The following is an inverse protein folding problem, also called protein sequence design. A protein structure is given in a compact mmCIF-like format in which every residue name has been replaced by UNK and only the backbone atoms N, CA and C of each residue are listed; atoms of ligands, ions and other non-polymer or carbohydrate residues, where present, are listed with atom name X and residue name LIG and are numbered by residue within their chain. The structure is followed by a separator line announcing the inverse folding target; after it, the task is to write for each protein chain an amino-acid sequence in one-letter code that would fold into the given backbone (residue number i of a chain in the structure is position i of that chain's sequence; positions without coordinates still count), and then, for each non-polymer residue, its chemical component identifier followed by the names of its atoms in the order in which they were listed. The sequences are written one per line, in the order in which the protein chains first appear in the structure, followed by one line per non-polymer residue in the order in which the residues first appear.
data_IF_790251467549
#
_entry.id   IF_790251467549
#
_cell.length_a   1.000
_cell.length_b   1.000
_cell.length_c   1.000
_cell.angle_alpha   90.00
_cell.angle_beta   90.00
_cell.angle_gamma   90.00
#
_symmetry.space_group_name_H-M   'P 1'
#
loop_
_entity.id
_entity.type
_entity.pdbx_description
1 polymer ?
#
# COMPACT_ATOMS: atom_id res chain seq x y z
N UNK A 1 1.57 -0.45 20.35
CA UNK A 1 1.78 -0.11 19.11
C UNK A 1 0.38 -0.83 18.60
N UNK A 2 0.13 0.39 17.68
CA UNK A 2 -1.43 -0.31 16.94
C UNK A 2 -1.88 -1.30 16.21
N UNK A 3 -3.31 -1.89 16.64
CA UNK A 3 -3.10 -2.99 16.25
C UNK A 3 -4.87 -2.80 15.77
N UNK A 4 -4.85 -3.86 14.49
CA UNK A 4 -6.45 -3.72 13.64
C UNK A 4 -7.45 -5.00 13.90
N UNK A 5 -8.65 -4.73 13.98
CA UNK A 5 -9.60 -5.76 14.62
C UNK A 5 -10.98 -5.54 13.46
N UNK A 6 -11.24 -6.50 12.50
CA UNK A 6 -12.60 -6.88 11.57
C UNK A 6 -13.94 -6.51 12.34
N UNK A 7 -14.49 -6.01 12.69
CA UNK A 7 -15.78 -7.05 14.15
C UNK A 7 -16.50 -7.36 12.93
N UNK A 8 -17.53 -7.77 13.62
CA UNK A 8 -19.11 -8.03 13.03
C UNK A 8 -20.11 -7.99 13.96
N UNK A 9 -20.90 -7.76 12.87
CA UNK A 9 -22.48 -7.52 13.49
C UNK A 9 -22.53 -6.15 13.92
N UNK A 10 -21.31 -5.08 13.69
CA UNK A 10 -21.82 -3.71 14.09
C UNK A 10 -21.57 -2.72 13.11
N UNK A 11 -21.89 -1.47 13.10
CA UNK A 11 -21.59 -0.46 12.05
C UNK A 11 -20.25 -0.27 11.92
N UNK A 12 -19.29 -0.15 12.82
CA UNK A 12 -17.91 0.62 12.26
C UNK A 12 -17.58 -0.82 11.47
N UNK A 13 -17.01 -0.32 10.49
CA UNK A 13 -15.78 -1.68 9.80
C UNK A 13 -14.43 -2.56 10.21
N UNK A 14 -13.60 -1.43 10.87
CA UNK A 14 -12.60 -1.45 11.52
C UNK A 14 -12.52 -1.09 12.76
N UNK A 15 -12.11 -1.28 13.88
CA UNK A 15 -11.15 -1.26 15.37
C UNK A 15 -9.74 -0.77 15.33
N UNK A 16 -9.24 0.07 15.67
CA UNK A 16 -8.29 -0.03 15.87
C UNK A 16 -7.93 0.11 17.61
N UNK A 17 -6.51 -0.35 18.00
CA UNK A 17 -6.16 -0.75 19.32
C UNK A 17 -5.06 -0.02 19.56
N UNK A 18 -4.62 0.53 20.58
CA UNK A 18 -3.18 0.99 20.57
C UNK A 18 -3.25 0.08 22.30
N UNK A 19 -1.87 -1.08 22.55
CA UNK A 19 -2.07 -1.25 23.93
C UNK A 19 -0.81 -1.56 24.34
N UNK A 20 -0.35 -0.70 25.66
CA UNK A 20 0.84 -0.46 26.26
C UNK A 20 1.17 -1.28 27.50
N UNK A 21 2.03 -2.14 27.82
CA UNK A 21 1.97 -2.56 29.27
C UNK A 21 1.01 -3.48 29.72
N UNK A 22 0.03 -3.37 29.25
CA UNK A 22 -1.24 -4.43 29.41
C UNK A 22 -2.35 -3.08 29.31
N UNK A 23 -2.20 -1.79 29.21
CA UNK A 23 -2.90 -0.89 29.18
C UNK A 23 -3.89 -0.25 27.73
N UNK A 24 -5.18 -0.26 27.74
CA UNK A 24 -5.47 0.72 26.60
C UNK A 24 -5.04 1.86 26.40
N UNK A 25 -4.22 2.45 25.65
CA UNK A 25 -3.97 3.77 25.18
C UNK A 25 -4.84 4.41 24.20
N UNK A 26 -5.04 4.02 23.01
CA UNK A 26 -6.32 4.61 21.58
C UNK A 26 -7.04 3.46 21.87
N UNK A 27 -8.01 3.97 20.71
CA UNK A 27 -9.24 2.97 20.80
C UNK A 27 -10.11 4.16 19.53
N UNK A 28 -10.19 3.40 18.47
CA UNK A 28 -10.31 4.37 16.88
C UNK A 28 -11.35 3.17 16.63
N UNK A 29 -12.62 3.84 15.98
CA UNK A 29 -13.34 3.18 15.02
C UNK A 29 -13.80 3.69 13.97
N UNK A 30 -13.62 2.85 12.58
CA UNK A 30 -13.40 3.21 11.15
C UNK A 30 -14.64 2.66 10.30
N UNK A 31 -14.48 3.54 9.50
CA UNK A 31 -15.94 2.98 8.14
C UNK A 31 -16.98 2.57 8.52
N UNK A 32 -17.71 3.93 9.68
CA UNK A 32 -19.10 3.88 10.01
C UNK A 32 -19.39 4.00 11.60
N UNK A 33 -20.73 4.15 11.72
CA UNK A 33 -21.34 4.22 13.19
C UNK A 33 -21.48 5.35 13.57
N UNK A 34 -21.67 5.24 14.88
CA UNK A 34 -22.05 6.99 15.39
C UNK A 34 -21.15 7.26 16.18
N UNK A 35 -20.74 8.23 15.31
CA UNK A 35 -19.52 9.35 16.09
C UNK A 35 -19.48 9.37 17.17
N UNK A 36 -20.25 10.03 17.93
CA UNK A 36 -20.38 10.49 19.52
C UNK A 36 -20.98 9.56 20.46
N UNK A 37 -21.25 7.90 20.03
CA UNK A 37 -20.62 6.90 21.05
C UNK A 37 -19.29 6.18 20.89
N UNK A 38 -18.73 6.30 19.47
CA UNK A 38 -17.35 5.83 19.16
C UNK A 38 -16.42 6.54 20.31
N UNK A 39 -16.60 8.01 20.35
CA UNK A 39 -16.10 9.00 20.97
C UNK A 39 -16.05 8.77 22.51
N UNK A 40 -17.35 8.54 22.68
CA UNK A 40 -17.56 8.30 24.17
C UNK A 40 -16.58 7.14 24.65
N UNK A 41 -17.10 6.00 24.05
CA UNK A 41 -16.62 4.68 24.20
C UNK A 41 -14.64 4.84 24.62
N UNK A 42 -14.08 5.56 23.59
CA UNK A 42 -12.92 6.02 23.56
C UNK A 42 -12.03 6.46 24.36
N UNK A 43 -12.80 7.31 25.15
CA UNK A 43 -12.61 7.83 26.42
C UNK A 43 -12.84 7.72 27.30
N UNK A 44 -13.87 6.82 27.73
CA UNK A 44 -13.95 5.83 28.68
C UNK A 44 -12.93 5.01 28.63
N UNK A 45 -12.62 4.54 27.83
CA UNK A 45 -11.89 2.91 28.20
C UNK A 45 -10.32 3.64 28.19
N UNK A 46 -9.60 4.61 27.80
CA UNK A 46 -8.56 5.13 27.71
C UNK A 46 -7.58 5.15 28.69
N UNK A 47 -6.85 5.05 28.86
CA UNK A 47 -6.08 4.40 30.32
C UNK A 47 -6.27 3.44 31.08
N UNK A 48 -6.95 2.55 30.98
CA UNK A 48 -7.85 1.26 32.00
C UNK A 48 -6.75 0.42 31.56
N UNK A 49 -6.70 -0.67 32.80
CA UNK A 49 -6.27 -2.15 32.37
C UNK A 49 -7.22 -3.27 31.36
N UNK A 50 -6.44 -3.68 30.49
CA UNK A 50 -7.33 -4.57 29.30
C UNK A 50 -8.09 -5.85 30.38
N UNK A 51 -7.52 -6.43 31.73
CA UNK A 51 -8.39 -7.24 32.21
C UNK A 51 -9.36 -6.48 32.71
N UNK A 52 -9.56 -5.22 33.13
CA UNK A 52 -10.99 -4.57 33.71
C UNK A 52 -11.79 -4.26 32.97
N UNK A 53 -11.15 -3.95 31.25
CA UNK A 53 -11.96 -3.67 30.00
C UNK A 53 -13.23 -4.98 29.50
N UNK A 54 -12.44 -6.30 30.09
CA UNK A 54 -13.12 -7.20 29.11
C UNK A 54 -14.70 -7.23 29.68
N UNK A 55 -14.17 -7.98 31.05
CA UNK A 55 -15.56 -8.16 32.26
C UNK A 55 -16.85 -7.37 31.39
N UNK A 56 -16.28 -5.59 32.06
CA UNK A 56 -17.46 -4.40 31.78
C UNK A 56 -18.04 -4.35 30.51
N UNK A 57 -17.15 -4.88 29.48
CA UNK A 57 -17.80 -4.39 27.96
C UNK A 57 -18.50 -5.79 27.32
N UNK A 58 -18.07 -7.20 27.62
CA UNK A 58 -18.71 -8.39 27.13
C UNK A 58 -20.23 -8.31 27.09
N UNK A 59 -20.81 -8.81 26.48
CA UNK A 59 -21.83 -9.60 26.36
C UNK A 59 -23.06 -8.22 25.88
N UNK A 60 -22.75 -7.06 25.51
CA UNK A 60 -23.57 -5.68 25.64
C UNK A 60 -24.46 -6.02 24.31
N UNK A 61 -25.63 -6.59 23.58
CA UNK A 61 -26.45 -6.62 23.28
C UNK A 61 -26.86 -5.01 22.11
N UNK A 62 -26.53 -4.71 21.12
CA UNK A 62 -26.98 -3.67 20.21
C UNK A 62 -27.80 -4.45 18.86
N UNK A 63 -26.82 -4.43 17.74
CA UNK A 63 -26.73 -5.31 16.23
C UNK A 63 -26.50 -6.20 16.21
N UNK A 64 -27.41 -7.33 15.54
CA UNK A 64 -27.26 -8.99 15.64
C UNK A 64 -26.49 -9.69 16.60
N UNK A 65 -27.05 -8.92 17.89
CA UNK A 65 -27.18 -9.60 19.28
C UNK A 65 -25.36 -8.89 19.66
N UNK A 66 -24.74 -8.19 19.43
CA UNK A 66 -23.51 -7.88 19.51
C UNK A 66 -23.46 -5.57 19.71
N UNK A 67 -22.29 -5.31 20.33
CA UNK A 67 -21.96 -4.19 19.89
C UNK A 67 -21.12 -3.53 20.15
N UNK A 68 -20.76 -2.05 19.65
CA UNK A 68 -19.19 -2.02 19.78
C UNK A 68 -18.33 -2.18 20.68
N UNK A 69 -18.89 -1.71 22.15
CA UNK A 69 -18.04 -2.72 23.58
C UNK A 69 -17.76 -3.72 23.16
N UNK A 70 -18.93 -4.60 22.99
CA UNK A 70 -18.32 -6.04 22.89
C UNK A 70 -17.57 -6.42 22.15
N UNK A 71 -17.84 -5.88 20.86
CA UNK A 71 -16.60 -6.16 19.61
C UNK A 71 -15.38 -5.44 20.24
N UNK A 72 -14.62 -4.68 21.22
CA UNK A 72 -13.80 -4.12 21.81
C UNK A 72 -13.48 -5.36 22.57
N UNK A 73 -14.20 -5.78 23.62
CA UNK A 73 -13.85 -6.98 24.31
C UNK A 73 -13.44 -7.88 23.60
N UNK A 74 -14.02 -8.72 22.35
CA UNK A 74 -13.42 -9.71 21.37
C UNK A 74 -12.41 -9.74 20.84
N UNK A 75 -11.97 -8.25 20.73
CA UNK A 75 -11.00 -7.87 19.91
C UNK A 75 -9.32 -7.54 21.06
N UNK A 76 -9.63 -7.25 22.27
CA UNK A 76 -8.95 -7.29 23.41
C UNK A 76 -8.48 -9.02 23.64
N UNK A 77 -9.68 -9.90 23.70
CA UNK A 77 -9.41 -11.48 23.96
C UNK A 77 -8.66 -12.32 22.80
N UNK A 78 -8.89 -11.48 21.61
CA UNK A 78 -8.19 -12.49 20.27
C UNK A 78 -6.90 -11.66 20.54
N UNK A 79 -6.71 -10.69 20.59
CA UNK A 79 -4.91 -9.94 21.10
C UNK A 79 -4.29 -10.70 22.11
N UNK A 80 -4.86 -11.08 23.07
CA UNK A 80 -4.62 -11.86 24.48
C UNK A 80 -3.68 -13.00 24.06
N UNK A 81 -5.13 -13.99 23.19
CA UNK A 81 -4.69 -15.05 22.83
C UNK A 81 -3.73 -15.68 21.61
N UNK A 82 -3.87 -14.55 20.57
CA UNK A 82 -3.79 -15.13 19.30
C UNK A 82 -2.23 -13.71 18.92
N UNK A 83 -3.06 -12.38 19.22
CA UNK A 83 -2.53 -11.10 18.53
C UNK A 83 -3.06 -10.75 17.57
N UNK A 84 -3.24 -9.44 17.28
CA UNK A 84 -3.97 -8.72 16.42
C UNK A 84 -3.01 -8.57 15.71
N UNK A 85 -2.76 -8.42 13.75
CA UNK A 85 -2.33 -7.78 13.14
C UNK A 85 -2.04 -6.18 12.97
N UNK A 86 -0.87 -5.72 13.01
CA UNK A 86 -0.35 -3.77 12.63
C UNK A 86 -1.42 -3.29 12.03
N UNK A 87 -1.80 -2.12 12.74
CA UNK A 87 -2.65 -1.11 11.85
C UNK A 87 -2.06 -0.24 11.28
N UNK A 88 -0.83 0.15 10.72
CA UNK A 88 0.08 0.52 10.42
C UNK A 88 0.71 -0.05 9.53
N UNK A 89 0.59 0.34 8.27
CA UNK A 89 0.97 0.09 6.88
C UNK A 89 2.39 0.54 7.00
N UNK A 90 3.72 -0.20 6.28
CA UNK A 90 4.79 -0.01 6.37
C UNK A 90 4.96 0.82 5.42
N UNK A 91 5.13 2.41 5.53
CA UNK A 91 5.41 3.30 4.63
C UNK A 91 6.48 4.49 4.51
N UNK A 92 7.36 4.24 3.32
CA UNK A 92 9.07 5.03 3.74
C UNK A 92 8.23 6.40 2.73
N UNK A 93 8.73 7.56 3.81
CA UNK A 93 8.54 8.59 3.75
C UNK A 93 9.74 9.69 3.36
N UNK A 94 10.16 9.74 2.10
CA UNK A 94 11.44 10.87 1.87
C UNK A 94 10.91 12.36 1.73
N UNK A 95 11.74 13.19 2.45
CA UNK A 95 11.55 14.27 2.68
C UNK A 95 12.38 15.20 1.80
N UNK A 96 13.51 14.60 0.88
CA UNK A 96 14.65 14.86 -0.32
C UNK A 96 12.91 14.93 -1.48
N UNK A 97 13.74 16.33 -2.50
CA UNK A 97 12.77 16.44 -3.43
C UNK A 97 13.84 16.07 -5.01
N UNK A 98 13.12 15.29 -5.55
CA UNK A 98 13.69 14.70 -6.89
C UNK A 98 12.89 14.98 -8.31
N UNK A 99 13.80 15.94 -9.02
CA UNK A 99 13.29 16.55 -10.59
C UNK A 99 12.74 14.77 -11.63
N UNK A 100 13.95 13.92 -11.14
CA UNK A 100 14.02 13.26 -12.31
C UNK A 100 14.54 11.33 -11.83
N UNK A 101 13.21 10.69 -11.59
CA UNK A 101 13.71 9.35 -11.36
C UNK A 101 13.09 8.38 -12.85
N UNK A 102 13.60 7.44 -12.36
CA UNK A 102 13.01 5.97 -13.30
C UNK A 102 12.38 4.86 -12.10
N UNK A 103 11.44 3.98 -13.10
CA UNK A 103 9.75 3.36 -12.41
C UNK A 103 10.36 2.24 -12.91
N UNK A 104 9.85 1.23 -12.93
CA UNK A 104 9.54 -0.14 -13.03
C UNK A 104 8.74 -1.40 -11.86
N UNK A 105 8.07 -2.08 -11.94
CA UNK A 105 7.54 -2.90 -11.77
C UNK A 105 7.30 -4.69 -12.41
N UNK A 106 6.90 -5.67 -11.66
CA UNK A 106 6.83 -6.71 -12.52
C UNK A 106 7.78 -7.48 -13.03
N UNK A 107 8.52 -7.70 -12.38
CA UNK A 107 9.78 -8.25 -12.51
C UNK A 107 9.90 -9.93 -12.66
N UNK A 108 8.76 -10.27 -11.77
CA UNK A 108 8.27 -11.78 -11.96
C UNK A 108 9.40 -12.79 -11.77
N UNK A 109 10.60 -12.77 -11.03
CA UNK A 109 11.61 -13.60 -11.23
C UNK A 109 12.24 -13.83 -12.33
N UNK A 110 12.23 -12.61 -13.25
CA UNK A 110 13.11 -12.30 -14.57
C UNK A 110 14.13 -11.58 -14.29
N UNK A 111 15.66 -11.90 -14.21
CA UNK A 111 16.51 -11.19 -14.08
C UNK A 111 16.89 -11.18 -15.10
N UNK A 112 17.26 -11.61 -16.69
CA UNK A 112 17.31 -10.43 -17.62
C UNK A 112 16.78 -9.56 -17.92
N UNK A 113 15.43 -9.56 -18.07
CA UNK A 113 14.55 -8.71 -17.68
C UNK A 113 15.07 -7.12 -17.33
N UNK A 114 14.99 -7.36 -16.27
CA UNK A 114 15.57 -6.38 -14.67
C UNK A 114 17.17 -5.32 -15.54
N UNK A 115 18.00 -6.95 -15.44
CA UNK A 115 20.01 -6.28 -15.88
C UNK A 115 19.26 -5.42 -17.58
N UNK A 116 18.39 -5.86 -18.03
CA UNK A 116 18.28 -4.79 -19.58
C UNK A 116 17.83 -3.20 -19.22
N UNK A 117 16.44 -3.08 -18.28
CA UNK A 117 16.32 -2.25 -17.66
C UNK A 117 17.15 -1.18 -16.82
N UNK A 118 18.01 -2.07 -15.75
CA UNK A 118 18.86 -1.61 -14.95
C UNK A 118 20.13 -0.87 -16.18
N UNK A 119 20.18 -1.26 -16.98
CA UNK A 119 21.36 -0.91 -18.10
C UNK A 119 20.84 0.24 -18.26
N UNK A 120 19.62 0.18 -18.80
CA UNK A 120 19.05 1.82 -19.54
C UNK A 120 19.15 2.41 -18.26
N UNK A 121 18.45 2.21 -17.90
CA UNK A 121 18.35 3.55 -16.44
C UNK A 121 19.83 4.07 -16.06
N UNK A 122 20.85 3.34 -16.38
CA UNK A 122 22.06 4.01 -15.26
C UNK A 122 22.57 4.97 -16.41
N UNK A 123 21.98 4.84 -17.13
CA UNK A 123 22.94 6.28 -18.64
C UNK A 123 21.57 7.30 -17.85
N UNK A 124 20.93 7.36 -17.65
CA UNK A 124 19.64 8.55 -17.69
C UNK A 124 20.05 9.44 -16.55
N UNK A 125 21.33 9.26 -15.63
CA UNK A 125 21.24 10.76 -14.97
C UNK A 125 19.91 10.67 -13.84
N UNK A 126 19.62 9.34 -12.97
CA UNK A 126 18.13 9.64 -12.55
C UNK A 126 18.58 9.98 -11.26
N UNK A 127 18.02 11.14 -10.09
CA UNK A 127 17.64 10.86 -8.55
C UNK A 127 17.70 9.78 -7.82
N UNK A 128 16.74 9.20 -8.28
CA UNK A 128 16.32 7.63 -7.59
C UNK A 128 15.58 6.60 -8.99
N UNK A 129 15.66 5.45 -8.00
CA UNK A 129 15.58 4.37 -9.40
C UNK A 129 14.38 4.27 -7.97
N UNK A 130 13.40 3.05 -8.63
CA UNK A 130 11.82 2.76 -7.99
C UNK A 130 11.66 1.33 -8.45
N UNK A 131 11.44 0.61 -7.96
CA UNK A 131 10.42 -0.95 -8.14
C UNK A 131 9.35 -1.02 -7.50
N UNK A 132 8.21 -0.95 -8.05
CA UNK A 132 7.12 -1.04 -7.56
C UNK A 132 6.54 -2.41 -6.97
N UNK A 133 7.43 -3.09 -7.15
CA UNK A 133 7.11 -5.13 -6.55
C UNK A 133 6.75 -5.58 -7.36
N UNK A 134 6.05 -6.86 -7.39
CA UNK A 134 5.77 -8.16 -7.99
C UNK A 134 7.62 -8.39 -8.44
N UNK A 135 8.41 -8.83 -7.67
CA UNK A 135 9.45 -9.05 -7.59
C UNK A 135 10.11 -10.83 -8.09
N UNK A 136 9.01 -10.98 -7.47
CA UNK A 136 8.86 -13.00 -7.81
C UNK A 136 7.75 -13.52 -8.32
N UNK A 137 8.48 -14.33 -8.82
CA UNK A 137 7.29 -15.35 -10.21
C UNK A 137 7.37 -16.81 -9.95
N UNK A 138 6.37 -17.17 -10.74
CA UNK A 138 5.97 -18.91 -10.53
C UNK A 138 7.07 -19.78 -10.72
N UNK A 139 8.11 -20.02 -10.20
CA UNK A 139 9.17 -20.72 -9.87
C UNK A 139 10.40 -20.40 -9.21
N UNK A 140 11.37 -19.73 -9.32
CA UNK A 140 12.37 -19.46 -8.65
C UNK A 140 12.41 -17.88 -7.42
N UNK A 141 12.48 -18.39 -7.22
CA UNK A 141 13.28 -16.87 -6.02
C UNK A 141 14.74 -16.61 -6.11
N UNK A 142 15.61 -15.54 -6.94
CA UNK A 142 16.61 -14.91 -7.40
C UNK A 142 16.99 -14.02 -5.91
N UNK A 143 17.58 -14.64 -5.44
CA UNK A 143 18.20 -13.62 -4.25
C UNK A 143 19.15 -13.20 -5.46
N UNK A 144 19.69 -13.49 -6.47
CA UNK A 144 20.26 -12.22 -7.66
C UNK A 144 19.55 -10.89 -7.98
N UNK A 145 17.91 -10.82 -8.40
CA UNK A 145 17.41 -10.02 -8.05
C UNK A 145 17.24 -9.17 -7.17
N UNK A 146 17.42 -9.22 -5.52
CA UNK A 146 17.66 -8.33 -4.38
C UNK A 146 18.78 -7.58 -4.49
N UNK A 147 19.82 -8.31 -4.97
CA UNK A 147 21.04 -7.91 -5.08
C UNK A 147 21.46 -6.82 -5.89
N UNK A 148 20.61 -7.67 -7.24
CA UNK A 148 20.73 -6.02 -8.32
C UNK A 148 20.03 -5.27 -8.26
N UNK A 149 18.98 -5.03 -7.37
CA UNK A 149 18.11 -3.92 -6.99
C UNK A 149 19.11 -2.92 -6.05
N UNK A 150 19.40 -3.90 -5.02
CA UNK A 150 20.20 -3.41 -3.88
C UNK A 150 21.59 -2.35 -4.13
N UNK A 151 22.08 -3.01 -5.48
CA UNK A 151 23.59 -2.74 -5.84
C UNK A 151 22.94 -1.36 -7.05
N UNK A 152 21.85 -1.90 -7.87
CA UNK A 152 21.40 -0.24 -8.24
C UNK A 152 20.98 0.98 -7.40
N UNK A 153 20.68 0.63 -5.87
CA UNK A 153 20.04 1.69 -4.78
C UNK A 153 19.02 2.11 -5.19
N UNK A 154 18.06 0.72 -6.27
CA UNK A 154 16.90 1.35 -6.20
C UNK A 154 15.71 1.22 -4.66
N UNK A 155 14.74 2.11 -4.32
CA UNK A 155 13.74 2.08 -3.71
C UNK A 155 12.98 0.73 -4.24
N UNK A 156 12.63 -0.95 -3.56
CA UNK A 156 11.55 -0.94 -3.66
C UNK A 156 10.61 -1.48 -2.85
N UNK A 157 9.50 -1.35 -3.20
CA UNK A 157 8.50 -1.52 -2.72
C UNK A 157 7.57 -2.99 -2.49
N UNK A 158 7.05 -3.48 -1.72
CA UNK A 158 6.11 -4.45 -1.70
C UNK A 158 4.59 -4.60 -2.40
N UNK A 159 4.71 -6.13 -3.13
CA UNK A 159 3.39 -6.01 -3.68
C UNK A 159 2.40 -7.22 -2.82
N UNK A 160 1.25 -7.08 -2.91
CA UNK A 160 0.58 -7.92 -2.75
C UNK A 160 1.01 -9.77 -2.94
N UNK A 161 1.04 -9.93 -4.16
CA UNK A 161 1.84 -10.88 -5.10
C UNK A 161 3.42 -11.64 -3.96
N UNK A 162 3.94 -10.80 -3.52
CA UNK A 162 5.39 -10.70 -2.82
C UNK A 162 5.25 -11.42 -1.98
N UNK A 163 4.35 -11.19 -0.66
CA UNK A 163 3.74 -11.49 0.56
C UNK A 163 3.07 -12.73 0.33
N UNK A 164 2.52 -13.42 -0.70
CA UNK A 164 2.14 -14.69 -0.93
C UNK A 164 2.89 -15.63 -1.26
N UNK A 165 4.44 -15.38 -1.83
CA UNK A 165 5.56 -16.05 -1.76
C UNK A 165 6.11 -16.43 -0.67
N UNK A 166 5.80 -15.34 0.31
CA UNK A 166 6.83 -15.68 1.87
C UNK A 166 5.95 -17.28 2.21
N UNK A 167 4.76 -17.35 1.68
CA UNK A 167 4.58 -18.95 2.19
C UNK A 167 5.10 -19.91 1.61
N UNK A 168 5.92 -19.58 0.84
CA UNK A 168 5.78 -21.34 0.10
C UNK A 168 7.89 -21.01 0.63
N UNK A 169 8.24 -22.77 0.21
CA UNK A 169 9.07 -23.54 0.46
C UNK A 169 10.68 -22.95 -0.22
N UNK A 170 10.35 -22.46 -1.34
CA UNK A 170 11.66 -22.10 -2.31
C UNK A 170 12.19 -20.63 -2.04
N UNK A 171 11.65 -20.09 -0.99
CA UNK A 171 12.16 -18.52 -0.55
C UNK A 171 13.24 -19.33 1.01
N UNK A 172 14.49 -18.48 0.74
CA UNK A 172 15.62 -18.59 1.71
C UNK A 172 14.78 -17.71 2.47
N UNK A 173 15.11 -18.14 3.90
CA UNK A 173 15.36 -17.05 5.41
C UNK A 173 15.54 -15.79 5.13
N UNK A 174 16.64 -16.28 4.87
CA UNK A 174 17.34 -14.44 4.46
C UNK A 174 16.04 -13.42 3.48
N UNK A 175 15.64 -14.34 2.67
CA UNK A 175 14.81 -13.60 1.60
C UNK A 175 13.06 -13.27 1.75
N UNK A 176 12.85 -13.80 2.93
CA UNK A 176 11.61 -14.01 3.60
C UNK A 176 11.72 -12.37 4.71
N UNK A 177 13.04 -12.43 5.49
CA UNK A 177 13.11 -11.51 6.47
C UNK A 177 13.45 -10.28 5.50
N UNK A 178 13.73 -10.32 4.46
CA UNK A 178 13.90 -9.13 3.50
C UNK A 178 12.86 -8.95 2.89
N UNK A 179 11.63 -9.49 2.45
CA UNK A 179 10.66 -9.20 1.93
C UNK A 179 9.41 -8.24 2.99
N UNK A 180 9.59 -8.85 4.38
CA UNK A 180 9.07 -8.72 5.32
C UNK A 180 9.25 -7.63 5.91
N UNK A 181 10.42 -6.58 5.74
CA UNK A 181 10.80 -5.00 6.07
C UNK A 181 10.26 -3.84 4.69
N UNK A 182 10.39 -4.55 3.93
CA UNK A 182 9.86 -3.55 2.67
C UNK A 182 8.73 -2.54 2.48
N UNK A 183 8.64 -1.22 2.52
CA UNK A 183 7.37 -0.86 2.30
C UNK A 183 6.73 -0.78 1.26
N UNK A 184 5.08 -1.23 1.84
CA UNK A 184 3.97 -1.63 0.69
C UNK A 184 3.55 0.07 -0.26
N UNK A 185 4.25 1.14 0.63
CA UNK A 185 3.92 2.64 -0.29
C UNK A 185 5.27 3.59 -0.07
N UNK A 186 5.87 4.36 -0.97
CA UNK A 186 6.42 5.29 -0.80
C UNK A 186 5.94 6.74 -0.78
N UNK A 187 6.05 7.41 -0.05
CA UNK A 187 5.74 9.04 -0.16
C UNK A 187 6.98 9.97 0.15
N UNK A 188 6.65 10.54 -1.40
CA UNK A 188 7.80 11.23 -1.39
C UNK A 188 7.38 12.98 -2.67
N UNK A 189 8.68 13.47 -3.11
CA UNK A 189 7.88 15.03 -3.14
C UNK A 189 8.84 14.73 -4.58
N UNK A 190 8.25 15.03 -6.04
CA UNK A 190 8.47 15.60 -7.15
C UNK A 190 8.42 16.40 -8.22
N UNK A 191 9.56 17.49 -7.63
CA UNK A 191 8.89 19.55 -7.90
C UNK A 191 8.57 19.37 -6.92
N UNK A 192 7.36 20.31 -6.96
CA UNK A 192 5.96 20.54 -6.28
C UNK A 192 5.03 19.56 -5.60
N UNK A 193 5.18 18.56 -6.65
CA UNK A 193 4.00 17.33 -6.24
C UNK A 193 4.38 16.51 -5.41
N UNK A 194 3.31 16.20 -4.52
CA UNK A 194 3.16 14.89 -4.03
C UNK A 194 3.07 13.48 -4.30
N UNK A 195 4.10 13.19 -4.41
CA UNK A 195 4.09 11.93 -4.70
C UNK A 195 3.65 10.57 -4.01
N UNK A 196 3.30 9.73 -4.36
CA UNK A 196 2.62 8.48 -3.56
C UNK A 196 2.60 7.59 -4.71
N UNK A 197 3.97 6.49 -4.54
CA UNK A 197 4.17 5.49 -5.08
C UNK A 197 3.67 3.89 -4.29
N UNK A 198 3.16 2.77 -5.40
CA UNK A 198 3.26 1.84 -4.35
C UNK A 198 2.97 0.76 -5.78
N UNK A 199 2.84 -0.19 -5.39
CA UNK A 199 1.86 -1.61 -6.56
C UNK A 199 0.51 -1.47 -7.06
N UNK A 200 -0.22 -1.77 -5.76
CA UNK A 200 -1.86 -1.95 -6.10
C UNK A 200 -2.30 -3.40 -6.11
N UNK A 201 -3.43 -3.83 -6.62
CA UNK A 201 -4.23 -5.25 -7.11
C UNK A 201 -5.03 -5.68 -5.30
N UNK A 202 -4.46 -6.56 -4.45
CA UNK A 202 -5.14 -6.85 -3.37
C UNK A 202 -4.56 -6.33 -1.97
N UNK A 203 -4.56 -4.88 -2.04
CA UNK A 203 -3.77 -3.87 -1.05
C UNK A 203 -4.57 -4.43 0.61
N UNK A 204 -5.79 -5.15 0.65
CA UNK A 204 -6.35 -5.51 1.84
C UNK A 204 -5.48 -6.43 2.45
N UNK A 205 -4.48 -7.58 1.17
CA UNK A 205 -3.35 -8.31 1.95
C UNK A 205 -2.30 -7.41 2.85
N UNK A 206 -1.52 -6.76 2.46
CA UNK A 206 -0.67 -5.81 3.07
C UNK A 206 -0.80 -5.44 4.70
N UNK A 207 -0.25 -6.00 4.69
CA UNK A 207 -0.36 -5.58 6.66
C UNK A 207 -0.49 -3.96 7.26
N UNK A 208 -0.91 -4.10 7.79
CA UNK A 208 -1.43 -2.41 8.20
C UNK A 208 -2.66 -1.57 7.56
N UNK A 209 -2.86 -2.24 5.96
CA UNK A 209 -3.33 -1.57 5.05
C UNK A 209 -5.19 -1.33 5.92
N UNK A 210 -5.12 -0.10 5.84
CA UNK A 210 -6.75 0.29 6.04
C UNK A 210 -7.67 1.02 5.23
N UNK A 211 -8.91 0.93 4.19
CA UNK A 211 -9.76 1.59 3.55
C UNK A 211 -9.85 3.03 3.85
N UNK A 212 -9.87 2.84 5.29
CA UNK A 212 -10.35 4.07 6.44
C UNK A 212 -8.75 4.74 6.98
N UNK A 213 -7.64 4.29 6.00
CA UNK A 213 -6.47 4.78 7.24
C UNK A 213 -6.25 6.08 5.80
N UNK A 214 -5.04 7.01 6.16
CA UNK A 214 -4.78 8.16 5.74
C UNK A 214 -4.88 8.11 4.13
N UNK A 215 -4.73 6.63 3.36
CA UNK A 215 -4.05 6.73 2.15
C UNK A 215 -5.62 5.57 1.51
N UNK A 216 -6.26 5.16 2.55
CA UNK A 216 -6.77 4.13 1.97
C UNK A 216 -7.86 4.59 0.64
N UNK A 217 -8.63 5.79 0.74
CA UNK A 217 -9.83 5.69 0.23
C UNK A 217 -9.00 6.31 -1.16
N UNK A 218 -7.90 7.19 -1.35
CA UNK A 218 -6.98 7.23 -2.54
C UNK A 218 -6.86 5.80 -3.22
N UNK A 219 -6.30 5.28 -2.46
CA UNK A 219 -5.36 3.97 -3.31
C UNK A 219 -6.52 2.94 -3.74
N UNK A 220 -7.71 2.99 -3.32
CA UNK A 220 -9.05 1.71 -3.52
C UNK A 220 -9.39 2.79 -4.78
N UNK A 221 -9.92 3.97 -4.36
CA UNK A 221 -10.00 4.70 -5.98
C UNK A 221 -9.40 4.51 -7.28
N UNK A 222 -7.75 4.16 -7.42
CA UNK A 222 -7.46 4.40 -8.12
C UNK A 222 -7.31 2.82 -8.79
N UNK A 223 -7.08 1.99 -7.47
CA UNK A 223 -7.11 0.07 -8.09
C UNK A 223 -8.34 -0.21 -8.61
N UNK A 224 -9.37 0.39 -7.99
CA UNK A 224 -10.85 -0.09 -8.97
C UNK A 224 -11.07 0.79 -9.86
N UNK A 225 -9.98 2.16 -10.22
CA UNK A 225 -10.98 2.79 -11.41
C UNK A 225 -9.59 3.14 -12.52
N UNK A 226 -8.71 2.29 -12.23
CA UNK A 226 -7.65 1.83 -13.29
C UNK A 226 -8.01 1.97 -14.53
N UNK A 227 -8.97 0.74 -14.52
CA UNK A 227 -9.35 0.01 -15.90
C UNK A 227 -10.14 1.23 -16.65
N UNK A 228 -10.75 2.03 -15.89
CA UNK A 228 -11.86 2.94 -16.43
C UNK A 228 -11.10 4.49 -16.81
N UNK A 229 -9.85 4.86 -16.01
CA UNK A 229 -9.26 5.95 -16.97
C UNK A 229 -8.90 6.10 -17.48
N UNK A 230 -9.15 4.60 -18.58
CA UNK A 230 -8.71 4.71 -20.23
C UNK A 230 -10.28 5.19 -20.64
N UNK A 231 -11.32 5.33 -20.02
CA UNK A 231 -12.65 6.14 -20.73
C UNK A 231 -12.42 7.63 -20.38
N UNK A 232 -13.08 8.31 -21.35
CA UNK A 232 -13.01 9.92 -21.10
C UNK A 232 -14.86 9.70 -20.63
N UNK A 233 -15.93 8.70 -20.26
CA UNK A 233 -16.75 8.89 -19.59
C UNK A 233 -16.76 9.14 -18.71
N UNK A 234 -15.25 8.31 -17.82
CA UNK A 234 -15.41 8.47 -16.55
C UNK A 234 -14.66 9.48 -16.30
N UNK A 235 -14.29 10.81 -16.66
CA UNK A 235 -13.41 11.50 -15.85
C UNK A 235 -14.22 12.36 -15.06
N UNK A 236 -15.71 12.86 -15.43
CA UNK A 236 -15.56 14.07 -14.70
C UNK A 236 -16.27 13.41 -13.23
N UNK A 237 -17.02 12.23 -12.83
CA UNK A 237 -16.81 11.24 -11.72
C UNK A 237 -15.54 11.16 -11.15
N UNK A 238 -14.42 10.96 -12.32
CA UNK A 238 -13.55 10.82 -11.51
C UNK A 238 -12.61 11.67 -11.03
N UNK A 239 -12.79 13.09 -11.99
CA UNK A 239 -12.00 14.46 -10.83
C UNK A 239 -12.83 14.85 -9.79
N UNK A 240 -13.97 14.54 -9.87
CA UNK A 240 -14.87 14.80 -8.20
C UNK A 240 -14.48 14.18 -6.81
N UNK A 241 -13.98 12.96 -7.48
CA UNK A 241 -13.79 12.28 -6.08
C UNK A 241 -11.94 12.25 -5.75
N UNK A 242 -11.25 12.46 -7.07
CA UNK A 242 -9.63 12.94 -7.19
C UNK A 242 -9.35 14.39 -6.26
N UNK A 243 -10.28 15.33 -6.53
CA UNK A 243 -10.38 16.18 -5.71
C UNK A 243 -10.35 16.60 -4.47
N UNK A 244 -10.51 15.14 -3.27
CA UNK A 244 -10.42 15.02 -2.27
C UNK A 244 -9.07 14.49 -1.83
N UNK A 245 -8.39 14.19 -3.03
CA UNK A 245 -7.19 12.88 -2.44
C UNK A 245 -5.81 13.99 -1.86
N UNK A 246 -5.13 13.15 -1.36
CA UNK A 246 -4.15 13.79 -0.73
C UNK A 246 -3.07 13.97 -1.42
N UNK A 247 -2.65 13.29 -2.22
CA UNK A 247 -1.63 13.41 -3.49
C UNK A 247 -2.48 13.98 -4.82
N UNK A 248 -1.01 14.59 -5.21
CA UNK A 248 -1.33 15.10 -6.50
C UNK A 248 -0.40 14.31 -7.77
N UNK A 249 0.30 13.29 -7.18
CA UNK A 249 1.26 12.53 -8.36
C UNK A 249 0.99 11.24 -7.52
N UNK A 250 0.24 10.02 -8.36
CA UNK A 250 -0.07 8.61 -7.76
C UNK A 250 0.82 7.84 -9.10
N UNK A 251 1.60 7.01 -8.31
CA UNK A 251 2.93 6.28 -9.36
C UNK A 251 2.41 5.06 -8.81
N UNK A 252 1.62 3.92 -9.84
CA UNK A 252 1.40 2.47 -9.11
C UNK A 252 1.09 1.73 -10.39
N UNK A 253 1.48 -0.08 -10.08
CA UNK A 253 0.82 -0.59 -11.52
C UNK A 253 -0.25 -1.75 -10.81
N UNK A 254 -0.95 -2.80 -11.90
CA UNK A 254 -1.42 -3.95 -11.53
C UNK A 254 -2.47 -3.99 -12.34
N UNK A 255 -2.43 -3.06 -13.44
CA UNK A 255 -2.98 -3.15 -14.95
C UNK A 255 -2.05 -3.96 -16.48
N UNK A 256 -1.16 -4.08 -15.46
CA UNK A 256 0.16 -4.66 -16.82
C UNK A 256 0.58 -3.61 -17.66
N UNK A 257 -0.54 -2.79 -17.76
CA UNK A 257 -0.31 -1.70 -19.28
C UNK A 257 0.26 -0.07 -18.41
N UNK A 258 1.13 0.55 -19.34
CA UNK A 258 1.38 1.77 -19.05
C UNK A 258 0.14 2.42 -19.18
N UNK A 259 0.09 3.66 -18.38
CA UNK A 259 -1.17 5.18 -18.74
C UNK A 259 -0.26 5.91 -17.73
N UNK A 260 -0.71 6.90 -19.00
CA UNK A 260 -0.30 8.26 -17.69
C UNK A 260 -1.50 9.29 -18.35
N UNK A 261 -2.32 9.57 -17.15
CA UNK A 261 -3.40 10.76 -16.99
C UNK A 261 -3.15 11.76 -16.40
N UNK A 262 -3.42 12.98 -16.84
CA UNK A 262 -3.46 14.13 -15.98
C UNK A 262 -4.93 14.70 -16.18
N UNK A 263 -5.52 15.04 -14.92
CA UNK A 263 -6.91 15.57 -14.57
C UNK A 263 -6.71 16.52 -13.15
N UNK A 264 -7.06 17.18 -13.52
CA UNK A 264 -7.74 18.96 -12.49
C UNK A 264 -5.57 19.15 -11.45
N UNK A 265 -4.57 19.01 -12.66
CA UNK A 265 -3.33 18.90 -11.86
C UNK A 265 -3.22 18.06 -11.16
N UNK A 266 -3.57 16.55 -11.26
CA UNK A 266 -3.17 15.77 -10.57
C UNK A 266 -2.63 14.29 -11.57
N UNK A 267 -1.84 13.83 -11.37
CA UNK A 267 -0.75 13.03 -12.11
C UNK A 267 -1.25 10.95 -11.69
N UNK A 268 -1.92 10.31 -12.87
CA UNK A 268 -1.86 9.26 -12.89
C UNK A 268 -1.15 8.45 -13.31
N UNK A 269 0.15 7.64 -13.11
CA UNK A 269 1.04 6.62 -13.72
C UNK A 269 0.67 5.03 -13.90
N UNK A 270 0.03 4.88 -14.38
CA UNK A 270 0.88 3.35 -14.69
C UNK A 270 2.10 3.01 -14.97
N UNK A 271 2.46 2.26 -14.82
CA UNK A 271 4.07 2.05 -15.31
C UNK A 271 4.28 0.78 -15.92
N UNK A 272 3.46 0.21 -16.15
CA UNK A 272 3.16 -1.51 -16.51
C UNK A 272 4.06 -2.43 -15.92
N UNK A 273 4.61 -3.50 -16.16
CA UNK A 273 5.15 -4.74 -16.09
C UNK A 273 6.62 -4.26 -16.86
N UNK A 274 7.52 -4.87 -16.25
CA UNK A 274 8.80 -5.21 -16.63
C UNK A 274 8.82 -7.11 -18.01
N UNK A 275 8.12 -7.49 -17.21
CA UNK A 275 7.89 -9.16 -17.56
C UNK A 275 6.34 -9.48 -17.84
N UNK A 276 5.55 -8.67 -18.06
CA UNK A 276 4.27 -9.15 -18.04
C UNK A 276 3.74 -10.07 -18.84
N UNK A 277 2.97 -11.02 -17.65
CA UNK A 277 2.90 -12.41 -18.49
C UNK A 277 2.15 -12.84 -19.94
N UNK A 278 2.33 -13.68 -20.83
CA UNK A 278 1.93 -13.60 -21.98
C UNK A 278 2.19 -12.97 -22.96
N UNK A 279 2.81 -11.64 -23.01
CA UNK A 279 3.42 -11.23 -23.78
C UNK A 279 5.24 -10.84 -23.69
N UNK A 280 5.34 -10.61 -24.95
CA UNK A 280 7.19 -10.62 -25.65
C UNK A 280 7.73 -9.02 -25.26
N UNK A 281 6.81 -7.95 -24.10
CA UNK A 281 7.44 -6.66 -24.21
C UNK A 281 6.76 -6.33 -23.24
N UNK A 282 7.77 -5.59 -22.10
CA UNK A 282 7.43 -5.41 -20.94
C UNK A 282 7.18 -3.59 -21.15
N UNK A 283 7.05 -3.23 -19.86
CA UNK A 283 7.73 -1.57 -20.06
C UNK A 283 8.05 -0.84 -19.20
N UNK A 284 8.62 -0.02 -18.66
CA UNK A 284 9.15 0.69 -17.88
C UNK A 284 8.68 2.71 -18.53
N UNK A 285 9.43 3.05 -16.87
CA UNK A 285 8.84 4.87 -16.89
C UNK A 285 10.30 5.57 -16.89
N UNK A 286 10.77 6.67 -17.13
CA UNK A 286 10.93 8.22 -16.86
C UNK A 286 10.32 9.31 -16.59
N UNK A 287 10.15 9.95 -14.84
CA UNK A 287 9.19 10.52 -15.04
C UNK A 287 10.07 12.00 -14.97
N UNK A 288 10.28 13.31 -15.25
CA UNK A 288 10.74 14.59 -15.04
C UNK A 288 10.06 15.57 -14.67
N UNK A 289 10.15 16.46 -13.75
CA UNK A 289 9.55 17.65 -13.00
C UNK A 289 10.19 18.69 -13.46
N UNK A 290 9.27 19.75 -13.43
CA UNK A 290 9.60 21.20 -13.39
C UNK A 290 8.19 21.90 -12.63
N UNK A 291 8.61 22.15 -11.14
CA UNK A 291 8.16 21.92 -10.55
C UNK A 291 6.59 21.90 -10.17
N UNK A 292 4.93 22.11 -11.03
CA UNK A 292 3.88 21.39 -11.34
C UNK A 292 3.66 20.71 -12.06
N UNK A 293 3.92 20.57 -13.36
CA UNK A 293 4.23 19.89 -14.46
C UNK A 293 5.30 18.94 -14.20
N UNK A 294 4.85 17.69 -15.21
CA UNK A 294 5.30 16.39 -14.94
C UNK A 294 4.97 15.95 -16.81
N UNK A 295 6.40 15.06 -17.05
CA UNK A 295 6.23 14.65 -17.93
C UNK A 295 6.64 12.90 -18.02
N UNK A 296 6.16 12.11 -18.45
CA UNK A 296 6.21 10.70 -18.24
C UNK A 296 6.49 10.26 -20.08
N UNK A 297 8.02 9.66 -19.62
CA UNK A 297 8.19 8.76 -21.20
C UNK A 297 8.36 7.39 -21.17
N UNK A 298 7.25 6.38 -21.33
CA UNK A 298 7.35 4.94 -20.98
C UNK A 298 8.52 4.60 -22.55
N UNK A 299 8.87 3.65 -21.74
CA UNK A 299 10.28 2.89 -22.56
C UNK A 299 10.20 1.20 -22.54
N UNK A 300 10.24 0.32 -23.98
CA UNK A 300 9.61 -0.56 -23.90
C UNK A 300 10.97 -1.68 -23.36
N UNK A 301 11.52 -2.81 -23.01
CA UNK A 301 11.82 -3.96 -22.73
C UNK A 301 11.46 -5.57 -23.63
N UNK A 302 12.36 -6.27 -24.62
CA UNK A 302 11.98 -7.28 -24.49
C UNK A 302 12.36 -8.40 -23.71
N UNK A 303 11.26 -8.97 -23.59
CA UNK A 303 11.45 -10.15 -22.43
C UNK A 303 11.86 -11.23 -23.07
#
# INVERSE_FOLDING_TARGET
MKKQFKPKGICPKEIHLDIEGGILKELSFLGGGCRGNSYLVSKLLQGKPVGELIPLLKGIPCREGTSCPDQVARALELDQSEGLSTAEMNILTIKERWERIGIFSGVHGDLQSLKMVLEQLSSKKLDRLICLGNLTGEGFFHEEIIFSLVKAKAIILLSPTDLKIDQRKEVSKPGKEFLSQLPALLEFRMGNLRGIAFHGGAMEEIPGYSEYGKYGADINAIVYLSNYLRDEYVYPAFETLAKQFWANLYIFDHTNDPLYKSLLNRHFVSVGEINPTGRNKGSYAILDSKGDQLTVEFREVEV
#
